data_IF_625755569488
#
_entry.id   IF_625755569488
#
_cell.length_a   1.000
_cell.length_b   1.000
_cell.length_c   1.000
_cell.angle_alpha   90.00
_cell.angle_beta   90.00
_cell.angle_gamma   90.00
#
_symmetry.space_group_name_H-M   'P 1'
#
loop_
_entity.id
_entity.type
_entity.pdbx_description
1 polymer ?
#
# COMPACT_ATOMS: atom_id res chain seq x y z
N UNK A 1 -6.26 18.48 39.26
CA UNK A 1 -6.11 16.90 38.37
C UNK A 1 -5.74 15.99 39.41
N UNK A 2 -6.05 14.88 39.67
CA UNK A 2 -5.73 14.29 40.51
C UNK A 2 -4.74 13.26 39.60
N UNK A 3 -3.66 12.59 40.35
CA UNK A 3 -2.78 11.83 39.67
C UNK A 3 -3.21 10.60 38.91
N UNK A 4 -3.96 10.05 39.13
CA UNK A 4 -4.49 9.31 38.54
C UNK A 4 -5.02 9.48 36.82
N UNK A 5 -5.42 10.63 36.77
CA UNK A 5 -6.03 11.65 35.69
C UNK A 5 -4.85 11.82 34.71
N UNK A 6 -3.30 12.04 35.37
CA UNK A 6 -2.57 12.55 34.59
C UNK A 6 -1.59 11.23 34.37
N UNK A 7 -1.91 10.22 35.16
CA UNK A 7 -1.06 8.79 34.43
C UNK A 7 -2.20 8.13 33.02
N UNK A 8 -3.62 8.23 32.95
CA UNK A 8 -4.67 7.88 32.06
C UNK A 8 -4.26 8.79 30.66
N UNK A 9 -4.27 10.16 31.21
CA UNK A 9 -3.87 10.90 29.55
C UNK A 9 -2.99 10.18 28.62
N UNK A 10 -1.61 10.00 29.59
CA UNK A 10 -0.54 9.44 28.05
C UNK A 10 -1.24 8.19 27.58
N UNK A 11 -1.96 7.50 28.41
CA UNK A 11 -1.92 6.15 28.23
C UNK A 11 -2.65 5.98 27.04
N UNK A 12 -4.09 7.02 27.40
CA UNK A 12 -5.10 7.21 25.99
C UNK A 12 -4.47 7.62 25.27
N UNK A 13 -3.39 8.75 24.89
CA UNK A 13 -2.74 9.25 23.96
C UNK A 13 -2.07 7.91 22.88
N UNK A 14 -1.01 6.82 24.03
CA UNK A 14 -0.73 5.85 23.22
C UNK A 14 -1.00 5.24 22.69
N UNK A 15 -2.87 4.78 23.28
CA UNK A 15 -3.51 3.68 22.37
C UNK A 15 -4.17 4.52 21.28
N UNK A 16 -4.20 5.48 21.52
CA UNK A 16 -4.85 6.26 19.88
C UNK A 16 -3.77 6.18 18.99
N UNK A 17 -2.71 6.57 19.53
CA UNK A 17 -1.57 6.59 18.53
C UNK A 17 -1.44 5.42 17.48
N UNK A 18 -1.52 4.29 18.85
CA UNK A 18 -1.61 2.80 18.51
C UNK A 18 -2.53 2.43 17.43
N UNK A 19 -3.47 2.92 17.27
CA UNK A 19 -4.80 2.35 16.40
C UNK A 19 -4.78 3.48 15.22
N UNK A 20 -4.57 4.51 15.14
CA UNK A 20 -4.43 5.38 14.18
C UNK A 20 -3.48 4.45 13.58
N UNK A 21 -1.87 4.41 13.90
CA UNK A 21 -0.71 3.75 13.27
C UNK A 21 -1.74 1.97 12.42
N UNK A 22 -2.38 1.34 13.03
CA UNK A 22 -2.84 0.30 12.72
C UNK A 22 -4.17 0.38 11.66
N UNK A 23 -4.88 1.51 11.32
CA UNK A 23 -5.89 1.92 10.28
C UNK A 23 -4.74 2.47 9.34
N UNK A 24 -3.51 3.42 9.39
CA UNK A 24 -3.03 3.12 8.56
C UNK A 24 -2.05 2.46 7.55
N UNK A 25 -1.84 1.35 8.23
CA UNK A 25 -1.25 -0.49 7.82
C UNK A 25 -2.53 -0.94 6.94
N UNK A 26 -3.70 -0.61 7.53
CA UNK A 26 -4.83 -1.38 6.76
C UNK A 26 -4.98 -1.02 5.20
N UNK A 27 -5.20 0.58 5.73
CA UNK A 27 -5.25 1.24 4.21
C UNK A 27 -4.46 1.56 3.32
N UNK A 28 -3.22 1.46 3.67
CA UNK A 28 -2.21 1.39 3.05
C UNK A 28 -1.73 -0.34 2.17
N UNK A 29 -2.97 -1.52 2.99
CA UNK A 29 -2.94 -2.42 2.66
C UNK A 29 -4.23 -2.60 1.49
N UNK A 30 -5.13 -1.77 1.53
CA UNK A 30 -6.08 -1.94 0.50
C UNK A 30 -5.82 -0.97 -0.61
N UNK A 31 -4.70 0.32 -0.53
CA UNK A 31 -4.10 0.92 -1.46
C UNK A 31 -3.50 0.09 -2.27
N UNK A 32 -2.51 -0.75 -2.11
CA UNK A 32 -1.51 -1.47 -3.04
C UNK A 32 -2.37 -2.30 -3.60
N UNK A 33 -3.25 -3.04 -2.63
CA UNK A 33 -4.15 -4.33 -3.36
C UNK A 33 -4.97 -3.05 -4.53
N UNK A 34 -5.75 -2.29 -4.62
CA UNK A 34 -6.25 -1.43 -5.36
C UNK A 34 -5.44 -1.12 -6.28
N UNK A 35 -3.71 -0.67 -6.21
CA UNK A 35 -2.97 -0.56 -7.24
C UNK A 35 -2.71 -1.50 -8.12
N UNK A 36 -2.28 -2.73 -7.36
CA UNK A 36 -1.78 -3.75 -8.27
C UNK A 36 -3.05 -4.28 -9.40
N UNK A 37 -3.98 -3.99 -8.84
CA UNK A 37 -5.67 -4.39 -9.95
C UNK A 37 -5.75 -3.55 -10.74
N UNK A 38 -5.35 -2.07 -10.48
CA UNK A 38 -5.97 -1.43 -11.60
C UNK A 38 -4.54 -1.47 -12.80
N UNK A 39 -3.36 -1.52 -12.08
CA UNK A 39 -2.06 -1.67 -12.75
C UNK A 39 -2.28 -3.26 -14.12
N UNK A 40 -2.62 -4.44 -13.25
CA UNK A 40 -3.07 -5.27 -13.81
C UNK A 40 -4.44 -5.57 -14.96
N UNK A 41 -5.23 -4.77 -15.17
CA UNK A 41 -6.32 -4.14 -15.52
C UNK A 41 -5.97 -3.39 -17.14
N UNK A 42 -5.12 -2.29 -16.98
CA UNK A 42 -4.12 -1.67 -17.43
C UNK A 42 -3.32 -2.36 -18.87
N UNK A 43 -2.66 -3.18 -17.70
CA UNK A 43 -1.56 -4.40 -18.62
C UNK A 43 -2.38 -5.13 -19.09
N UNK A 44 -3.16 -5.88 -18.86
CA UNK A 44 -4.67 -6.96 -19.77
C UNK A 44 -5.03 -6.45 -20.93
N UNK A 45 -4.81 -4.85 -21.20
CA UNK A 45 -5.89 -3.82 -22.64
C UNK A 45 -4.94 -3.90 -23.37
N UNK A 46 -3.36 -4.50 -23.16
CA UNK A 46 -2.55 -4.66 -23.72
C UNK A 46 -1.81 -3.36 -24.26
N UNK A 47 -2.40 -1.87 -23.43
CA UNK A 47 -1.65 -0.76 -22.96
C UNK A 47 -0.31 -0.36 -23.27
N UNK A 48 0.21 -1.72 -22.57
CA UNK A 48 1.89 -1.66 -22.44
C UNK A 48 2.34 -1.38 -20.95
N UNK A 49 3.33 -1.76 -20.89
CA UNK A 49 3.91 -1.83 -19.56
C UNK A 49 3.99 -0.25 -18.50
N UNK A 50 4.79 0.47 -19.67
CA UNK A 50 4.29 1.81 -19.21
C UNK A 50 3.10 2.16 -18.33
N UNK A 51 2.21 2.19 -19.19
CA UNK A 51 0.79 2.79 -18.72
C UNK A 51 0.02 1.60 -17.31
N UNK A 52 1.00 0.34 -17.68
CA UNK A 52 0.35 -0.30 -16.35
C UNK A 52 1.09 0.02 -14.81
N UNK A 53 2.23 0.28 -15.27
CA UNK A 53 3.45 0.82 -13.99
C UNK A 53 2.64 2.39 -13.75
N UNK A 54 2.15 3.24 -14.33
CA UNK A 54 1.60 4.99 -14.30
C UNK A 54 0.08 4.47 -14.05
N UNK A 55 -0.58 3.56 -14.24
CA UNK A 55 -1.70 3.25 -13.45
C UNK A 55 -1.83 3.33 -11.91
N UNK A 56 -1.02 1.67 -11.76
CA UNK A 56 -0.80 1.61 -10.49
C UNK A 56 -0.32 2.27 -9.86
N UNK A 57 0.48 3.35 -10.38
CA UNK A 57 1.61 4.42 -9.01
C UNK A 57 0.13 5.63 -8.73
N UNK A 58 -0.65 5.91 -9.72
CA UNK A 58 -1.81 6.75 -9.31
C UNK A 58 -2.49 6.42 -8.20
N UNK A 59 -2.96 4.94 -8.26
CA UNK A 59 -3.74 4.32 -7.09
C UNK A 59 -2.42 3.95 -5.45
N UNK A 60 -1.47 3.42 -5.80
CA UNK A 60 -0.30 3.44 -5.02
C UNK A 60 -0.53 4.37 -3.52
N UNK A 61 0.39 4.01 -2.21
CA UNK A 61 1.21 4.65 -1.47
C UNK A 61 2.18 5.65 -1.80
N UNK A 62 3.21 6.77 -1.84
CA UNK A 62 3.99 7.49 -2.26
C UNK A 62 5.43 6.82 -2.13
N UNK A 63 5.91 6.28 -3.45
CA UNK A 63 6.76 5.71 -3.37
C UNK A 63 7.35 4.78 -3.23
N UNK A 64 5.98 4.33 -3.40
CA UNK A 64 5.29 2.72 -4.11
C UNK A 64 6.13 2.25 -5.61
N UNK A 65 7.26 0.78 -5.16
CA UNK A 65 7.73 -0.04 -5.99
C UNK A 65 6.34 -0.72 -6.81
N UNK A 66 6.32 -0.73 -8.10
CA UNK A 66 5.83 -1.21 -9.40
C UNK A 66 6.65 -2.05 -9.75
N UNK A 67 6.17 -3.18 -9.92
CA UNK A 67 7.06 -4.40 -10.95
C UNK A 67 5.78 -5.01 -11.93
N UNK A 68 6.07 -5.23 -13.08
CA UNK A 68 5.09 -5.90 -14.04
C UNK A 68 5.78 -7.00 -14.59
N UNK A 69 5.36 -7.92 -14.44
CA UNK A 69 6.13 -9.24 -15.30
C UNK A 69 5.11 -9.93 -15.72
N UNK A 70 5.46 -10.52 -17.24
CA UNK A 70 4.53 -10.63 -18.19
C UNK A 70 5.37 -12.63 -18.21
N UNK A 71 4.37 -13.32 -18.10
CA UNK A 71 4.26 -14.91 -18.37
C UNK A 71 3.53 -15.50 -19.20
N UNK A 72 4.10 -15.56 -20.34
CA UNK A 72 2.99 -16.21 -21.40
C UNK A 72 1.58 -15.09 -21.80
N UNK A 73 0.91 -16.40 -21.78
CA UNK A 73 -0.66 -15.09 -21.90
C UNK A 73 -0.84 -14.21 -20.37
N UNK A 74 -0.11 -14.56 -19.10
CA UNK A 74 -0.89 -13.66 -18.04
C UNK A 74 0.13 -12.46 -18.20
N UNK A 75 -0.30 -12.13 -17.06
CA UNK A 75 0.82 -10.62 -15.95
C UNK A 75 0.47 -10.21 -14.92
N UNK A 76 1.77 -10.17 -14.13
CA UNK A 76 1.38 -10.18 -13.09
C UNK A 76 2.18 -8.72 -12.18
N UNK A 77 0.90 -7.90 -12.04
CA UNK A 77 1.59 -6.36 -11.39
C UNK A 77 1.76 -6.78 -9.97
N UNK A 78 2.73 -6.56 -9.00
CA UNK A 78 3.34 -6.20 -7.86
C UNK A 78 3.70 -4.87 -7.21
N UNK A 79 2.41 -4.62 -6.36
CA UNK A 79 3.03 -3.45 -6.10
C UNK A 79 3.12 -3.64 -4.10
N UNK A 80 4.56 -2.73 -4.09
CA UNK A 80 4.87 -2.77 -2.97
C UNK A 80 5.35 -1.47 -2.06
N UNK A 81 4.88 -0.62 -0.71
CA UNK A 81 4.64 0.24 -0.79
C UNK A 81 5.58 0.45 1.21
N UNK A 82 6.47 0.87 1.87
CA UNK A 82 6.86 1.23 2.85
C UNK A 82 5.95 2.16 3.32
N UNK A 83 5.23 2.06 5.12
CA UNK A 83 4.88 2.83 5.45
C UNK A 83 5.85 3.00 6.38
N UNK A 84 6.07 4.08 6.87
CA UNK A 84 6.50 4.62 8.00
C UNK A 84 5.78 5.52 8.96
N UNK A 85 5.72 4.99 9.85
CA UNK A 85 5.55 5.01 11.51
C UNK A 85 4.90 6.77 12.00
N UNK A 86 3.76 7.00 12.43
CA UNK A 86 3.65 8.24 12.69
C UNK A 86 4.52 9.48 13.00
N UNK A 87 4.98 10.36 12.62
CA UNK A 87 5.96 11.31 12.66
C UNK A 87 6.12 11.39 14.19
N UNK A 88 7.35 12.13 14.37
CA UNK A 88 7.51 12.45 16.04
C UNK A 88 8.03 11.41 16.61
N UNK A 89 7.71 11.33 17.98
CA UNK A 89 8.01 10.66 18.72
C UNK A 89 8.16 9.22 18.32
N UNK A 90 6.78 8.76 17.79
CA UNK A 90 6.18 7.54 17.24
C UNK A 90 6.93 7.16 15.89
N UNK A 91 7.96 8.05 15.38
CA UNK A 91 8.37 8.15 14.01
C UNK A 91 9.31 6.99 14.38
N UNK A 92 9.88 6.48 15.90
CA UNK A 92 11.31 5.66 15.72
C UNK A 92 10.41 4.41 15.51
N UNK A 93 9.52 4.19 15.41
CA UNK A 93 8.55 2.74 15.49
C UNK A 93 8.80 2.42 13.85
N UNK A 94 9.54 1.12 13.57
CA UNK A 94 9.95 0.40 12.25
C UNK A 94 8.86 0.72 10.73
N UNK A 95 9.16 0.98 10.16
CA UNK A 95 8.23 1.40 8.93
C UNK A 95 7.80 -0.43 8.54
N UNK A 96 6.51 -0.25 8.21
CA UNK A 96 6.21 -1.75 7.87
C UNK A 96 6.07 -1.61 6.35
N UNK A 97 6.49 -2.55 5.77
CA UNK A 97 6.16 -2.99 4.09
C UNK A 97 4.67 -3.63 3.86
N UNK A 98 4.00 -3.37 2.91
CA UNK A 98 2.64 -3.82 2.24
C UNK A 98 3.02 -3.91 0.75
N UNK A 99 2.56 -5.37 0.41
CA UNK A 99 2.13 -5.39 -1.02
C UNK A 99 1.48 -6.65 -1.26
N UNK A 100 0.83 -6.44 -2.63
CA UNK A 100 -0.14 -7.10 -3.14
C UNK A 100 0.31 -7.23 -4.41
N UNK A 101 0.05 -8.77 -5.32
CA UNK A 101 0.18 -8.91 -6.37
C UNK A 101 -1.56 -9.11 -6.77
N UNK A 102 -1.49 -8.83 -8.38
CA UNK A 102 -2.57 -9.24 -8.78
C UNK A 102 -2.27 -9.75 -10.62
N UNK A 103 -3.24 -10.51 -10.65
CA UNK A 103 -2.82 -11.04 -12.09
C UNK A 103 -4.48 -11.08 -12.95
N UNK A 104 -3.61 -10.88 -14.61
CA UNK A 104 -4.14 -10.86 -15.54
C UNK A 104 -3.88 -11.66 -16.57
N UNK A 105 -5.16 -12.43 -17.14
CA UNK A 105 -4.89 -12.66 -18.43
C UNK A 105 -4.61 -11.54 -19.67
N UNK A 106 -3.66 -11.59 -20.22
CA UNK A 106 -3.51 -10.63 -21.21
C UNK A 106 -4.53 -10.89 -22.63
N UNK A 107 -5.28 -9.95 -23.13
CA UNK A 107 -6.01 -10.33 -24.15
C UNK A 107 -5.10 -9.90 -25.36
N UNK A 108 -5.25 -11.50 -26.17
CA UNK A 108 -4.56 -11.47 -27.41
C UNK A 108 -5.19 -10.66 -28.21
N UNK A 109 -4.76 -9.23 -29.10
CA UNK A 109 -5.48 -8.89 -29.79
C UNK A 109 -5.58 -9.45 -30.99
N UNK A 110 -6.97 -9.74 -31.57
CA UNK A 110 -6.97 -10.59 -32.66
C UNK A 110 -6.59 -9.51 -33.73
#
# INVERSE_FOLDING_TARGET
MTAEAAMVLPAMVAVTAALVWVLSLVLGQVRVVDAAREGARVAARGDGEAAAVAAARRVAPSGATVSVVRSGDTVTVTVTARLDGPGGVVGSLPGAEVAADAVAAVEVGV
#
